data_IF_426833122426
#
_entry.id   IF_426833122426
#
_cell.length_a   1.000
_cell.length_b   1.000
_cell.length_c   1.000
_cell.angle_alpha   90.00
_cell.angle_beta   90.00
_cell.angle_gamma   90.00
#
_symmetry.space_group_name_H-M   'P 1'
#
loop_
_entity.id
_entity.type
_entity.pdbx_description
1 polymer ?
#
# COMPACT_ATOMS: atom_id res chain seq x y z
N UNK A 1 18.58 -14.05 17.14
CA UNK A 1 16.84 -14.10 17.27
C UNK A 1 17.15 -12.35 16.46
N UNK A 2 16.31 -12.33 15.60
CA UNK A 2 16.13 -11.35 14.46
C UNK A 2 15.12 -10.81 14.75
N UNK A 3 15.16 -8.71 15.17
CA UNK A 3 14.05 -8.06 15.54
C UNK A 3 14.53 -6.63 15.83
N UNK A 4 13.96 -6.11 16.52
CA UNK A 4 13.86 -4.32 16.30
C UNK A 4 14.46 -4.36 17.78
N UNK A 5 16.02 -3.59 17.56
CA UNK A 5 16.69 -3.85 18.15
C UNK A 5 16.51 -1.99 19.13
N UNK A 6 15.72 -0.99 18.32
CA UNK A 6 15.64 0.31 18.80
C UNK A 6 14.33 0.55 17.67
N UNK A 7 13.31 1.97 18.37
CA UNK A 7 12.55 2.67 17.68
C UNK A 7 12.75 4.11 18.19
N UNK A 8 11.98 4.82 17.51
CA UNK A 8 11.78 6.07 17.63
C UNK A 8 10.60 6.68 16.43
N UNK A 9 10.31 7.76 16.58
CA UNK A 9 8.96 8.62 16.26
C UNK A 9 8.93 10.37 16.12
N UNK A 10 7.95 10.47 15.25
CA UNK A 10 8.25 11.88 15.22
C UNK A 10 6.63 12.02 15.01
N UNK A 11 5.88 12.46 15.63
CA UNK A 11 4.38 13.64 15.26
C UNK A 11 4.74 15.19 15.21
N UNK A 12 4.64 15.83 14.10
CA UNK A 12 4.45 17.05 14.24
C UNK A 12 3.77 18.03 15.17
N UNK A 13 4.37 18.73 15.79
CA UNK A 13 3.14 19.52 16.82
C UNK A 13 2.15 20.01 16.51
N UNK A 14 2.10 20.33 15.28
CA UNK A 14 0.95 21.52 14.63
C UNK A 14 -0.14 20.86 14.79
N UNK A 15 -0.95 20.89 15.08
CA UNK A 15 -3.14 20.53 15.29
C UNK A 15 -3.46 21.39 14.58
N UNK A 16 -4.50 20.32 13.59
CA UNK A 16 -5.54 21.19 13.30
C UNK A 16 -7.03 20.55 13.71
N UNK A 17 -7.35 21.62 14.37
CA UNK A 17 -8.82 20.50 15.01
C UNK A 17 -9.80 21.30 14.17
N UNK A 18 -11.12 20.09 14.52
CA UNK A 18 -12.04 19.26 13.35
C UNK A 18 -12.88 20.71 13.51
N UNK A 19 -12.79 21.58 14.68
CA UNK A 19 -13.64 22.31 14.46
C UNK A 19 -13.67 23.45 13.42
N UNK A 20 -11.90 23.56 13.70
CA UNK A 20 -11.54 24.67 12.77
C UNK A 20 -11.95 24.44 11.10
N UNK A 21 -12.16 22.97 10.56
CA UNK A 21 -12.43 22.35 9.27
C UNK A 21 -12.80 23.28 9.03
N UNK A 22 -14.63 22.51 10.18
CA UNK A 22 -16.26 23.50 10.22
C UNK A 22 -16.20 24.67 10.40
N UNK A 23 -15.28 25.70 10.03
CA UNK A 23 -15.54 27.29 10.16
C UNK A 23 -15.53 27.27 11.90
N UNK A 24 -15.53 26.48 12.58
CA UNK A 24 -15.45 27.02 14.30
C UNK A 24 -14.67 27.42 14.49
N UNK A 25 -14.40 27.78 16.33
CA UNK A 25 -13.35 27.52 17.18
C UNK A 25 -12.76 26.43 17.42
N UNK A 26 -11.72 26.10 17.66
CA UNK A 26 -11.04 25.23 18.21
C UNK A 26 -11.48 24.91 19.58
N UNK A 27 -11.40 23.57 20.20
CA UNK A 27 -12.43 23.85 21.70
C UNK A 27 -10.96 22.75 22.20
N UNK A 28 -10.70 23.43 23.64
CA UNK A 28 -9.81 22.84 24.19
C UNK A 28 -10.14 21.41 24.67
N UNK A 29 -9.41 20.13 24.01
CA UNK A 29 -9.54 18.69 23.93
C UNK A 29 -10.13 18.18 23.19
N UNK A 30 -10.72 19.05 22.41
CA UNK A 30 -11.53 18.50 21.03
C UNK A 30 -10.41 17.64 20.15
N UNK A 31 -11.38 17.06 19.14
CA UNK A 31 -10.51 16.31 18.12
C UNK A 31 -10.19 17.00 17.14
N UNK A 32 -8.91 16.49 16.90
CA UNK A 32 -8.10 17.42 16.25
C UNK A 32 -7.03 15.95 15.35
N UNK A 33 -6.20 16.60 14.16
CA UNK A 33 -5.15 15.57 13.70
C UNK A 33 -3.76 16.39 13.35
N UNK A 34 -2.75 15.64 13.50
CA UNK A 34 -1.65 16.32 13.80
C UNK A 34 -1.11 16.12 12.11
N UNK A 35 -0.77 17.71 11.84
CA UNK A 35 -0.21 18.28 10.52
C UNK A 35 0.93 18.46 10.35
N UNK A 36 1.82 18.30 9.26
CA UNK A 36 3.20 18.31 9.03
C UNK A 36 2.93 20.26 9.07
N UNK A 37 3.70 21.33 8.79
CA UNK A 37 3.67 22.48 8.86
C UNK A 37 4.23 22.81 7.31
N UNK A 38 4.84 24.10 7.30
CA UNK A 38 5.33 24.86 6.16
C UNK A 38 6.66 24.43 5.84
N UNK A 39 7.69 23.91 6.70
CA UNK A 39 9.02 23.64 6.87
C UNK A 39 8.85 22.60 7.04
N UNK A 40 8.18 21.51 6.91
CA UNK A 40 8.04 20.00 7.13
C UNK A 40 7.65 19.33 6.13
N UNK A 41 7.92 17.84 5.62
CA UNK A 41 7.63 16.78 4.74
C UNK A 41 7.81 15.74 5.09
N UNK A 42 7.80 14.68 4.25
CA UNK A 42 7.75 12.69 4.85
C UNK A 42 8.98 13.01 5.16
N UNK A 43 10.37 13.88 4.57
CA UNK A 43 11.59 13.86 4.74
C UNK A 43 12.09 13.94 6.12
N UNK A 44 11.84 15.23 6.11
CA UNK A 44 12.07 16.05 7.60
C UNK A 44 11.60 15.31 8.58
N UNK A 45 10.64 14.86 8.62
CA UNK A 45 9.98 13.72 9.84
C UNK A 45 10.83 12.32 10.31
N UNK A 46 10.69 11.98 8.97
CA UNK A 46 11.88 10.64 8.89
C UNK A 46 12.97 10.57 9.36
N UNK A 47 13.83 11.77 9.03
CA UNK A 47 14.96 12.19 9.89
C UNK A 47 15.16 11.82 10.89
N UNK A 48 13.87 12.85 11.70
CA UNK A 48 13.77 13.41 13.22
C UNK A 48 13.22 11.96 13.79
N UNK A 49 12.14 11.14 13.25
CA UNK A 49 12.15 9.92 13.38
C UNK A 49 13.36 8.93 13.82
N UNK A 50 14.23 8.92 12.71
CA UNK A 50 15.56 8.08 12.59
C UNK A 50 16.58 8.98 13.81
N UNK A 51 16.48 9.82 13.92
CA UNK A 51 17.82 10.80 15.24
C UNK A 51 17.28 10.13 16.76
N UNK A 52 15.89 9.65 16.65
CA UNK A 52 15.53 9.37 17.79
C UNK A 52 15.94 8.41 17.98
N UNK A 53 15.22 7.28 16.97
CA UNK A 53 15.54 5.87 16.72
C UNK A 53 17.18 5.47 17.07
N UNK A 54 18.06 6.38 16.33
CA UNK A 54 19.55 5.60 16.52
C UNK A 54 20.43 6.64 18.14
N UNK A 55 19.19 7.36 19.33
CA UNK A 55 19.89 7.67 20.22
C UNK A 55 20.47 6.58 21.32
N UNK A 56 21.48 6.69 21.38
CA UNK A 56 22.90 5.15 21.73
C UNK A 56 23.21 4.64 21.12
N UNK A 57 22.90 4.37 19.83
CA UNK A 57 23.60 3.38 18.74
C UNK A 57 24.83 4.04 18.08
N UNK A 58 25.68 3.29 17.95
CA UNK A 58 26.94 3.72 16.95
C UNK A 58 26.41 3.79 15.61
N UNK A 59 26.18 4.95 14.95
CA UNK A 59 25.71 4.84 13.64
C UNK A 59 26.73 4.35 12.56
N UNK A 60 27.86 4.08 12.39
CA UNK A 60 28.68 3.72 12.38
C UNK A 60 28.64 2.05 11.83
N UNK A 61 27.56 1.15 12.42
CA UNK A 61 26.99 0.27 12.52
C UNK A 61 25.43 0.08 11.49
N UNK A 62 25.19 0.78 11.34
CA UNK A 62 24.07 0.67 10.23
C UNK A 62 24.48 0.57 8.96
N UNK A 63 23.99 -1.06 8.41
CA UNK A 63 24.64 -1.64 7.28
C UNK A 63 23.69 -0.97 6.17
N UNK A 64 22.42 -0.63 6.47
CA UNK A 64 21.37 -0.02 5.25
C UNK A 64 20.09 0.68 6.07
N UNK A 65 19.52 1.85 5.25
CA UNK A 65 18.77 2.18 5.45
C UNK A 65 17.64 2.02 4.09
N UNK A 66 16.27 1.69 4.92
CA UNK A 66 15.06 1.45 3.95
C UNK A 66 13.98 2.33 4.53
N UNK A 67 14.34 3.28 3.34
CA UNK A 67 12.71 4.35 3.58
C UNK A 67 11.36 4.28 2.83
N UNK A 68 10.82 3.94 3.34
CA UNK A 68 9.05 4.00 3.57
C UNK A 68 7.88 5.21 3.13
N UNK A 69 7.52 5.66 1.76
CA UNK A 69 6.70 6.67 1.83
C UNK A 69 5.94 6.66 0.38
N UNK A 70 4.73 7.31 0.34
CA UNK A 70 4.19 7.50 -0.81
C UNK A 70 4.00 8.65 -1.21
N UNK A 71 4.59 9.90 -0.09
CA UNK A 71 4.10 11.15 -0.17
C UNK A 71 5.69 12.06 -0.16
N UNK A 72 6.59 11.23 -0.77
CA UNK A 72 8.13 11.86 -1.07
C UNK A 72 8.08 13.09 -2.26
N UNK A 73 8.78 13.77 -2.08
CA UNK A 73 9.02 15.37 -2.55
C UNK A 73 9.60 15.15 -4.35
N UNK A 74 10.10 13.85 -4.97
CA UNK A 74 11.19 13.55 -5.70
C UNK A 74 10.53 12.77 -6.68
N UNK A 75 10.48 12.44 -7.75
CA UNK A 75 10.32 11.52 -8.42
C UNK A 75 11.05 10.57 -8.57
N UNK A 76 12.42 10.89 -8.86
CA UNK A 76 13.67 10.14 -8.93
C UNK A 76 15.14 10.34 -8.21
N UNK A 77 15.19 11.00 -7.34
CA UNK A 77 16.02 11.05 -6.01
C UNK A 77 15.86 10.22 -5.26
N UNK A 78 16.92 9.91 -4.41
CA UNK A 78 16.29 8.64 -3.95
C UNK A 78 16.33 9.06 -2.40
N UNK A 79 15.50 8.95 -1.32
CA UNK A 79 15.07 9.32 -0.47
C UNK A 79 16.07 8.66 0.30
N UNK A 80 16.27 7.43 0.79
CA UNK A 80 17.22 6.95 1.84
C UNK A 80 18.20 7.07 1.73
N UNK A 81 19.01 7.29 0.52
CA UNK A 81 20.50 8.61 0.37
C UNK A 81 20.66 9.55 1.09
N UNK A 82 18.98 10.30 1.02
CA UNK A 82 19.26 11.75 1.38
C UNK A 82 18.81 11.53 3.00
N UNK A 83 18.29 10.79 3.27
CA UNK A 83 18.26 10.24 5.06
C UNK A 83 19.78 9.50 5.42
N UNK A 84 20.14 8.96 4.78
CA UNK A 84 21.59 8.21 5.14
C UNK A 84 22.97 9.04 5.37
N UNK A 85 22.42 10.33 4.06
CA UNK A 85 23.44 11.69 4.64
C UNK A 85 23.17 12.38 5.70
N UNK A 86 21.73 13.02 5.94
CA UNK A 86 21.63 13.72 7.13
C UNK A 86 21.70 13.25 8.55
N UNK A 87 21.59 11.96 8.36
CA UNK A 87 21.67 11.17 9.92
C UNK A 87 23.57 10.68 9.72
N UNK A 88 24.39 11.27 8.84
CA UNK A 88 26.21 10.93 8.81
C UNK A 88 25.83 9.42 9.06
N UNK A 89 25.41 8.68 8.09
CA UNK A 89 25.66 7.20 8.30
C UNK A 89 27.21 6.65 7.27
N UNK A 90 27.65 5.55 7.71
CA UNK A 90 28.86 5.51 6.33
C UNK A 90 28.70 5.89 5.46
N UNK A 91 29.28 5.65 4.47
CA UNK A 91 29.10 5.77 2.94
C UNK A 91 29.34 4.79 1.99
N UNK A 92 29.22 3.69 2.75
CA UNK A 92 29.20 2.30 2.39
C UNK A 92 27.59 1.57 2.93
N UNK A 93 27.21 2.50 3.42
CA UNK A 93 25.38 2.04 3.54
C UNK A 93 24.37 1.81 2.47
N UNK A 94 23.73 0.28 2.76
CA UNK A 94 22.77 0.37 1.40
C UNK A 94 21.81 1.33 1.69
N UNK A 95 21.11 1.59 0.55
CA UNK A 95 19.27 2.82 0.81
C UNK A 95 18.85 2.16 -0.20
N UNK A 96 17.64 1.64 0.35
CA UNK A 96 16.44 1.35 -1.13
C UNK A 96 15.55 1.84 -0.48
N UNK A 97 14.36 2.43 -1.06
CA UNK A 97 13.18 3.05 -0.68
C UNK A 97 11.72 2.29 -1.18
N UNK A 98 11.28 2.52 -0.61
CA UNK A 98 9.71 1.19 -0.65
C UNK A 98 8.43 2.41 -1.00
N UNK A 99 7.57 2.44 -1.92
CA UNK A 99 6.46 3.12 -2.24
C UNK A 99 5.34 2.53 -3.01
N UNK A 100 4.61 3.16 -3.17
CA UNK A 100 3.57 2.64 -4.15
C UNK A 100 2.24 2.25 -3.43
N UNK A 101 2.36 1.67 -1.83
CA UNK A 101 1.48 1.17 -1.38
C UNK A 101 1.52 1.42 0.12
N UNK A 102 0.11 1.45 0.55
CA UNK A 102 0.44 2.08 2.47
C UNK A 102 0.69 0.85 3.00
N UNK A 103 1.03 0.03 2.74
CA UNK A 103 2.05 -1.20 3.59
C UNK A 103 3.67 -1.04 2.87
N UNK A 104 3.83 -0.34 2.14
CA UNK A 104 5.31 0.09 2.18
C UNK A 104 6.12 0.27 3.44
N UNK A 105 5.74 0.57 4.73
CA UNK A 105 6.22 0.15 5.47
C UNK A 105 6.80 -0.77 6.18
N UNK A 106 5.44 -1.49 6.32
CA UNK A 106 5.89 -3.37 7.05
C UNK A 106 6.24 -3.86 5.60
N UNK A 107 6.69 -3.66 4.27
CA UNK A 107 7.09 -4.69 3.49
C UNK A 107 8.72 -4.01 3.62
N UNK A 108 8.88 -2.68 4.25
CA UNK A 108 10.50 -2.14 4.16
C UNK A 108 11.05 -2.90 5.57
N UNK A 109 9.77 -3.17 6.67
CA UNK A 109 10.00 -3.78 7.92
C UNK A 109 10.64 -5.52 7.75
N UNK A 110 9.78 -6.17 6.89
CA UNK A 110 9.86 -7.73 6.50
C UNK A 110 11.13 -7.95 5.86
N UNK A 111 11.61 -6.63 4.58
CA UNK A 111 12.98 -6.53 3.40
C UNK A 111 14.35 -6.25 4.43
N UNK A 112 13.92 -5.38 5.87
CA UNK A 112 15.20 -5.20 6.20
C UNK A 112 15.42 -6.92 7.70
N UNK A 113 14.29 -7.55 8.54
CA UNK A 113 14.12 -8.92 8.70
C UNK A 113 14.91 -9.90 7.87
N UNK A 114 14.36 -9.80 6.49
CA UNK A 114 15.24 -10.76 5.98
C UNK A 114 16.39 -10.86 5.42
N UNK A 115 16.81 -9.00 5.53
CA UNK A 115 18.52 -8.89 5.68
C UNK A 115 19.47 -9.22 6.55
N UNK A 116 19.03 -9.02 7.40
CA UNK A 116 19.33 -9.68 8.60
C UNK A 116 19.45 -10.95 9.17
N UNK A 117 18.36 -11.79 8.69
CA UNK A 117 18.37 -13.21 9.08
C UNK A 117 19.10 -13.88 8.04
N UNK A 118 19.19 -13.56 6.51
CA UNK A 118 20.26 -13.74 5.46
C UNK A 118 21.60 -13.42 5.74
N UNK A 119 21.94 -12.62 6.79
CA UNK A 119 23.36 -12.07 7.26
C UNK A 119 24.19 -11.16 6.10
N UNK A 120 23.08 -10.84 5.46
CA UNK A 120 23.66 -9.96 4.38
C UNK A 120 23.94 -8.38 4.88
N UNK A 121 23.20 -8.60 6.09
CA UNK A 121 23.28 -6.96 6.86
C UNK A 121 23.51 -7.40 8.60
N UNK A 122 23.73 -6.49 9.40
CA UNK A 122 23.35 -6.76 10.69
C UNK A 122 22.40 -5.56 11.09
N UNK A 123 22.81 -4.13 10.74
CA UNK A 123 21.43 -3.52 10.88
C UNK A 123 21.35 -2.25 9.86
N UNK A 124 19.52 -3.11 10.44
CA UNK A 124 19.03 -2.20 8.94
C UNK A 124 18.16 -1.24 9.80
N UNK A 125 18.21 0.43 9.49
CA UNK A 125 17.72 1.75 10.00
C UNK A 125 16.22 1.37 8.95
N UNK A 126 14.78 1.10 9.31
CA UNK A 126 13.81 1.24 8.74
C UNK A 126 13.09 2.34 9.19
N UNK A 127 12.87 3.38 7.95
CA UNK A 127 11.94 4.37 8.70
C UNK A 127 10.78 4.55 7.30
N UNK A 128 9.40 4.78 8.02
CA UNK A 128 8.06 4.74 7.52
C UNK A 128 7.71 6.47 7.62
N UNK A 129 7.72 7.11 7.03
CA UNK A 129 7.01 8.34 6.63
C UNK A 129 5.93 8.92 5.59
N UNK A 130 4.87 9.63 6.33
CA UNK A 130 3.65 10.18 5.30
C UNK A 130 2.90 11.41 5.14
N UNK A 131 3.07 12.17 4.69
CA UNK A 131 2.34 13.11 4.45
C UNK A 131 0.73 13.43 3.87
N UNK A 132 -0.18 12.53 3.39
CA UNK A 132 -0.69 12.69 2.81
C UNK A 132 -1.86 13.67 3.03
N UNK A 133 -2.40 14.34 1.93
CA UNK A 133 -3.33 15.06 1.36
C UNK A 133 -4.09 14.36 1.11
N UNK A 134 -5.60 15.21 2.04
CA UNK A 134 -7.11 15.14 1.39
C UNK A 134 -7.53 16.47 0.65
N UNK A 135 -8.36 16.60 0.10
CA UNK A 135 -8.69 17.85 -0.88
C UNK A 135 -9.27 18.26 0.38
N UNK A 136 -9.16 19.62 0.49
CA UNK A 136 -9.69 20.88 1.51
C UNK A 136 -11.50 20.46 1.65
N UNK A 137 -12.31 20.22 2.93
CA UNK A 137 -13.36 19.71 2.70
C UNK A 137 -14.01 18.29 2.72
N UNK A 138 -13.04 17.77 2.49
CA UNK A 138 -13.04 16.07 2.24
C UNK A 138 -13.18 14.96 3.44
N UNK A 139 -13.99 14.29 3.54
CA UNK A 139 -13.85 13.73 4.24
C UNK A 139 -11.95 12.76 4.67
N UNK A 140 -11.41 12.82 3.60
CA UNK A 140 -9.94 12.28 3.68
C UNK A 140 -8.91 13.45 4.72
N UNK A 141 -9.21 15.01 3.98
CA UNK A 141 -8.66 15.45 4.90
C UNK A 141 -8.77 15.80 6.36
N UNK A 142 -10.09 15.44 6.54
CA UNK A 142 -10.07 15.00 8.44
C UNK A 142 -9.53 13.94 8.75
N UNK A 143 -9.27 12.88 8.09
CA UNK A 143 -9.14 11.09 8.54
C UNK A 143 -7.62 11.70 8.65
N UNK A 144 -6.80 11.93 7.71
CA UNK A 144 -5.39 12.54 7.42
C UNK A 144 -4.71 12.57 8.61
N UNK A 145 -3.43 12.10 9.09
CA UNK A 145 -2.47 12.74 9.90
C UNK A 145 -1.16 13.18 8.94
N UNK A 146 -0.11 13.52 9.93
CA UNK A 146 1.41 13.18 9.21
C UNK A 146 2.22 12.61 10.53
N UNK A 147 3.08 12.00 10.10
CA UNK A 147 4.04 11.29 11.12
C UNK A 147 5.05 10.43 10.00
N UNK A 148 6.10 10.16 11.10
CA UNK A 148 7.51 8.99 10.54
C UNK A 148 7.48 8.43 12.12
N UNK A 149 7.95 6.88 11.85
CA UNK A 149 8.72 6.25 12.45
C UNK A 149 9.48 5.21 12.18
N UNK A 150 10.68 5.39 12.99
CA UNK A 150 11.91 4.44 12.38
C UNK A 150 11.91 3.46 13.45
N UNK A 151 12.81 2.20 13.12
CA UNK A 151 13.12 0.82 13.72
C UNK A 151 14.72 0.80 13.27
N UNK A 152 15.29 0.32 14.08
CA UNK A 152 16.72 -0.22 13.86
C UNK A 152 16.29 -1.38 14.25
N UNK A 153 16.81 -2.47 12.93
CA UNK A 153 16.67 -4.25 12.93
C UNK A 153 17.86 -4.45 13.41
N UNK A 154 17.78 -5.74 13.97
CA UNK A 154 18.80 -6.52 14.16
C UNK A 154 18.77 -7.61 14.76
N UNK A 155 20.17 -8.49 14.58
CA UNK A 155 20.08 -9.71 15.43
C UNK A 155 20.73 -9.79 16.87
N UNK A 156 21.12 -8.82 17.25
CA UNK A 156 21.89 -8.53 18.86
C UNK A 156 20.98 -7.79 19.86
N UNK A 157 21.11 -8.66 20.61
CA UNK A 157 19.90 -7.30 21.82
C UNK A 157 18.66 -7.25 21.13
N UNK A 158 18.00 -7.49 20.35
CA UNK A 158 16.40 -7.17 20.26
C UNK A 158 15.21 -6.97 21.48
N UNK A 159 14.76 -5.77 21.41
CA UNK A 159 13.87 -5.26 21.98
C UNK A 159 12.68 -6.10 21.81
N UNK A 160 12.18 -6.49 20.35
CA UNK A 160 10.96 -7.27 20.40
C UNK A 160 11.41 -8.27 18.98
N UNK A 161 11.72 -9.32 18.75
CA UNK A 161 11.88 -10.53 17.92
C UNK A 161 10.69 -10.66 17.00
N UNK A 162 10.92 -10.49 15.32
CA UNK A 162 10.32 -10.68 14.54
C UNK A 162 9.95 -12.39 14.54
N UNK A 163 8.90 -12.86 14.96
CA UNK A 163 8.51 -14.30 14.65
C UNK A 163 8.28 -15.08 13.58
N UNK A 164 7.03 -14.08 13.12
CA UNK A 164 6.29 -14.31 11.66
C UNK A 164 5.57 -13.01 11.45
N UNK A 165 5.32 -13.62 9.76
CA UNK A 165 5.00 -12.42 8.76
C UNK A 165 4.10 -12.91 7.75
N UNK A 166 2.77 -12.15 7.51
CA UNK A 166 1.80 -12.92 6.16
C UNK A 166 1.34 -11.52 5.66
N UNK A 167 1.09 -12.27 4.08
CA UNK A 167 0.80 -11.29 3.17
C UNK A 167 -0.08 -11.60 1.98
N UNK A 168 -1.08 -10.86 1.85
CA UNK A 168 -2.16 -10.34 1.08
C UNK A 168 -2.26 -9.59 0.13
N UNK A 169 -1.91 -10.08 -1.27
CA UNK A 169 -2.16 -9.12 -3.04
C UNK A 169 -3.29 -9.47 -3.24
N UNK A 170 -4.22 -8.21 -3.37
CA UNK A 170 -5.45 -8.01 -4.37
C UNK A 170 -4.81 -6.68 -5.19
N UNK A 171 -5.77 -6.99 -6.55
CA UNK A 171 -5.50 -6.10 -7.60
C UNK A 171 -6.77 -5.43 -7.34
N UNK A 172 -6.98 -3.75 -7.00
CA UNK A 172 -8.07 -3.00 -6.50
C UNK A 172 -7.75 -1.89 -6.53
N UNK A 173 -8.58 -0.89 -7.39
CA UNK A 173 -8.38 0.36 -7.62
C UNK A 173 -9.27 1.03 -6.70
N UNK A 174 -9.01 1.07 -5.10
CA UNK A 174 -9.81 1.75 -3.93
C UNK A 174 -9.39 2.81 -3.62
N UNK A 175 -8.01 3.32 -3.47
CA UNK A 175 -7.70 4.89 -3.13
C UNK A 175 -6.15 4.45 -3.70
N UNK A 176 -6.03 5.78 -4.60
CA UNK A 176 -4.98 6.30 -5.47
C UNK A 176 -4.42 7.38 -5.82
N UNK A 177 -3.21 7.92 -6.22
CA UNK A 177 -2.45 9.09 -6.33
C UNK A 177 -1.66 9.37 -7.07
N UNK A 178 -2.49 10.23 -8.41
CA UNK A 178 -1.40 9.80 -9.70
C UNK A 178 -0.12 10.75 -9.50
N UNK A 179 1.08 9.77 -10.62
CA UNK A 179 1.48 10.65 -10.48
C UNK A 179 1.69 12.07 -10.52
N UNK A 180 1.99 13.49 -9.59
CA UNK A 180 1.90 15.05 -9.92
C UNK A 180 0.44 15.23 -9.29
N UNK A 181 -0.19 14.23 -8.86
CA UNK A 181 -1.16 15.07 -8.55
C UNK A 181 -0.59 15.08 -6.38
N UNK A 182 -1.31 16.26 -5.79
CA UNK A 182 -1.43 16.82 -4.51
C UNK A 182 -2.07 15.73 -3.85
N UNK A 183 -3.50 16.01 -4.17
CA UNK A 183 -4.58 14.96 -3.52
C UNK A 183 -4.82 13.39 -3.42
N UNK A 184 -5.61 12.43 -2.40
CA UNK A 184 -5.18 11.13 -2.69
C UNK A 184 -6.84 11.55 -3.51
N UNK A 185 -7.31 10.44 -4.25
CA UNK A 185 -8.12 10.21 -4.75
C UNK A 185 -8.92 8.89 -4.27
N UNK A 186 -10.06 8.93 -4.06
CA UNK A 186 -10.79 7.63 -3.76
C UNK A 186 -11.80 7.41 -4.78
N UNK A 187 -11.98 5.79 -4.93
CA UNK A 187 -13.18 5.16 -5.17
C UNK A 187 -14.63 5.40 -3.98
N UNK A 188 -15.91 5.50 -4.33
CA UNK A 188 -16.83 5.27 -3.48
C UNK A 188 -16.65 3.79 -1.98
N UNK A 189 -16.82 5.10 -0.86
CA UNK A 189 -16.78 4.52 0.74
C UNK A 189 -16.92 2.92 0.45
N UNK A 190 -18.25 2.74 0.77
CA UNK A 190 -18.47 1.18 0.76
C UNK A 190 -17.82 0.44 -0.25
N UNK A 191 -17.49 0.84 -1.63
CA UNK A 191 -16.25 -0.42 -2.01
C UNK A 191 -15.01 -0.82 -1.70
N UNK A 192 -14.58 0.91 -1.05
CA UNK A 192 -13.35 0.81 -0.85
C UNK A 192 -13.22 -0.05 0.47
N UNK A 193 -14.02 0.19 1.12
CA UNK A 193 -14.07 -0.46 2.66
C UNK A 193 -14.59 -1.95 2.56
N UNK A 194 -15.41 -2.48 1.57
CA UNK A 194 -16.40 -3.97 1.86
C UNK A 194 -15.39 -5.15 0.44
N UNK A 195 -14.87 -4.21 -0.73
CA UNK A 195 -14.16 -5.19 -1.30
C UNK A 195 -12.47 -5.05 -0.74
N UNK A 196 -12.22 -4.14 -0.50
CA UNK A 196 -10.59 -3.24 -0.24
C UNK A 196 -10.73 -3.86 1.20
N UNK A 197 -10.39 -3.14 1.77
CA UNK A 197 -9.87 -2.86 3.26
C UNK A 197 -10.30 -3.81 3.95
N UNK A 198 -11.71 -4.19 4.76
CA UNK A 198 -12.32 -4.96 5.34
C UNK A 198 -11.84 -6.78 5.12
N UNK A 199 -12.05 -7.62 3.82
CA UNK A 199 -11.97 -8.26 3.52
C UNK A 199 -10.30 -8.73 3.68
N UNK A 200 -9.75 -7.90 2.86
CA UNK A 200 -8.00 -7.57 2.81
C UNK A 200 -7.53 -7.84 3.89
N UNK A 201 -7.45 -6.84 5.19
CA UNK A 201 -7.00 -6.89 6.77
C UNK A 201 -7.14 -8.28 7.26
N UNK A 202 -8.50 -8.74 7.64
CA UNK A 202 -8.92 -9.82 7.89
C UNK A 202 -8.68 -11.26 7.38
N UNK A 203 -8.50 -11.56 6.24
CA UNK A 203 -7.69 -12.57 6.09
C UNK A 203 -5.66 -12.50 6.21
N UNK A 204 -4.97 -11.05 6.17
CA UNK A 204 -4.32 -10.94 6.54
C UNK A 204 -3.75 -11.06 8.42
N UNK A 205 -4.64 -10.59 8.89
CA UNK A 205 -4.74 -11.03 10.48
C UNK A 205 -4.64 -12.63 10.75
N UNK A 206 -5.61 -12.89 10.02
CA UNK A 206 -6.18 -14.78 9.70
C UNK A 206 -5.29 -15.32 9.74
N UNK A 207 -4.72 -15.18 8.28
CA UNK A 207 -3.43 -16.13 7.58
C UNK A 207 -1.68 -16.00 9.09
N UNK A 208 -1.56 -14.66 9.25
CA UNK A 208 -0.23 -14.56 10.29
C UNK A 208 -1.34 -15.83 11.71
N UNK A 209 -2.14 -15.38 12.02
CA UNK A 209 -2.48 -16.22 13.10
C UNK A 209 -2.25 -17.88 13.11
N UNK A 210 -3.13 -18.21 12.02
CA UNK A 210 -3.08 -19.78 11.33
C UNK A 210 -1.68 -19.98 11.22
N UNK A 211 -0.91 -19.43 10.81
CA UNK A 211 0.69 -19.62 9.91
C UNK A 211 1.70 -19.54 11.68
N UNK A 212 0.99 -18.56 12.64
CA UNK A 212 1.96 -18.73 13.80
C UNK A 212 1.25 -20.01 14.71
N UNK A 213 0.27 -20.10 14.46
CA UNK A 213 -0.52 -21.03 15.30
C UNK A 213 -1.26 -20.96 16.65
N UNK A 214 -1.39 -19.56 16.62
CA UNK A 214 -1.96 -18.83 17.87
C UNK A 214 -3.32 -17.95 17.28
N UNK A 215 -3.97 -18.03 18.76
CA UNK A 215 -4.95 -17.16 18.82
C UNK A 215 -4.77 -15.73 18.67
N UNK A 216 -6.01 -14.63 17.94
CA UNK A 216 -5.88 -13.38 18.96
C UNK A 216 -6.08 -13.00 20.52
N UNK A 217 -6.32 -14.04 21.26
CA UNK A 217 -6.28 -13.44 22.75
C UNK A 217 -4.55 -14.06 23.48
N UNK A 218 -4.02 -14.44 22.22
CA UNK A 218 -2.33 -14.63 22.84
C UNK A 218 -1.95 -13.55 22.62
N UNK A 219 -1.95 -12.07 22.02
CA UNK A 219 -1.65 -11.34 21.83
C UNK A 219 -2.19 -9.92 22.87
N UNK A 220 -0.73 -9.18 23.59
CA UNK A 220 -0.74 -8.41 24.09
C UNK A 220 -1.20 -7.17 23.61
N UNK A 221 -1.04 -6.80 22.85
CA UNK A 221 -1.40 -5.75 21.49
C UNK A 221 -1.70 -5.67 20.31
N UNK A 222 -2.57 -5.39 19.73
CA UNK A 222 -3.12 -5.48 18.29
C UNK A 222 -2.96 -4.09 17.71
N UNK A 223 -1.64 -3.84 16.26
CA UNK A 223 -2.25 -2.44 15.96
C UNK A 223 -2.67 -2.61 14.30
N UNK A 224 -3.71 -2.14 14.18
CA UNK A 224 -4.47 -2.39 12.80
C UNK A 224 -4.52 -0.86 11.88
N UNK A 225 -3.80 -0.79 10.69
CA UNK A 225 -4.20 -0.02 10.14
C UNK A 225 -5.79 0.29 9.82
N UNK A 226 -6.71 1.35 9.37
CA UNK A 226 -7.87 1.84 9.01
C UNK A 226 -7.71 2.94 8.32
N UNK A 227 -8.46 2.77 7.38
CA UNK A 227 -9.00 4.43 6.87
C UNK A 227 -9.78 5.49 7.09
N UNK A 228 -10.56 4.83 8.58
CA UNK A 228 -10.89 6.06 9.46
C UNK A 228 -11.39 4.98 10.80
N UNK A 229 -11.55 5.68 12.27
CA UNK A 229 -12.19 4.88 13.65
C UNK A 229 -13.16 4.19 12.94
N UNK A 230 -14.44 4.81 12.17
CA UNK A 230 -15.16 3.35 12.14
C UNK A 230 -15.17 2.26 11.50
N UNK A 231 -14.04 2.04 10.24
CA UNK A 231 -13.51 1.01 9.55
C UNK A 231 -12.75 0.59 10.33
N UNK A 232 -11.86 0.81 11.50
CA UNK A 232 -11.14 0.36 12.41
C UNK A 232 -12.03 -0.92 13.50
N UNK A 233 -13.42 0.34 14.03
CA UNK A 233 -13.98 -0.81 14.98
C UNK A 233 -14.86 -1.80 14.56
N UNK A 234 -15.16 -1.57 13.13
CA UNK A 234 -15.57 -2.70 12.15
C UNK A 234 -14.48 -3.97 12.38
N UNK A 235 -13.42 -3.81 11.87
CA UNK A 235 -12.72 -4.90 11.70
C UNK A 235 -12.45 -5.44 13.38
N UNK A 236 -11.99 -4.66 14.13
CA UNK A 236 -11.82 -5.22 15.47
C UNK A 236 -13.29 -5.96 16.13
N UNK A 237 -14.43 -5.69 15.68
CA UNK A 237 -15.44 -6.62 15.83
C UNK A 237 -15.80 -7.89 15.14
N UNK A 238 -15.43 -7.58 13.81
CA UNK A 238 -14.89 -8.95 12.91
C UNK A 238 -14.00 -10.02 13.36
N UNK A 239 -12.92 -9.44 14.14
CA UNK A 239 -11.94 -10.63 14.47
C UNK A 239 -12.27 -10.77 15.59
N UNK A 240 -13.26 -10.24 16.47
CA UNK A 240 -13.59 -10.51 18.22
C UNK A 240 -12.06 -10.08 19.09
N UNK A 241 -11.24 -8.68 18.48
CA UNK A 241 -10.74 -8.79 19.68
C UNK A 241 -10.97 -8.13 20.68
N UNK A 242 -10.56 -8.34 21.66
CA UNK A 242 -11.23 -7.48 22.94
C UNK A 242 -10.18 -6.16 23.40
N UNK A 243 -10.99 -5.18 23.91
CA UNK A 243 -10.80 -3.60 23.91
C UNK A 243 -9.42 -3.14 24.81
N UNK A 244 -8.75 -4.09 25.49
CA UNK A 244 -7.54 -3.94 26.02
C UNK A 244 -6.45 -4.34 25.07
N UNK A 245 -6.64 -5.21 24.26
CA UNK A 245 -5.92 -5.83 23.30
C UNK A 245 -5.73 -5.11 22.40
N UNK A 246 -6.90 -4.51 22.02
CA UNK A 246 -6.07 -3.07 20.87
C UNK A 246 -5.67 -1.82 20.78
N UNK A 247 -4.62 -1.51 20.01
CA UNK A 247 -4.02 -0.39 20.37
C UNK A 247 -4.21 0.88 19.81
N UNK A 248 -4.43 2.13 20.24
CA UNK A 248 -5.54 3.14 20.13
C UNK A 248 -5.11 3.73 18.91
N UNK A 249 -5.92 3.77 17.91
CA UNK A 249 -5.38 3.94 16.42
C UNK A 249 -5.12 5.33 16.36
N UNK A 250 -5.47 6.23 17.78
CA UNK A 250 -4.70 7.71 17.52
C UNK A 250 -5.89 8.16 16.38
N UNK A 251 -6.95 8.16 16.12
CA UNK A 251 -7.96 9.00 15.74
C UNK A 251 -8.34 10.17 16.54
N UNK A 252 -8.49 11.35 15.41
CA UNK A 252 -9.05 12.73 16.84
C UNK A 252 -7.84 13.15 17.18
N UNK A 253 -6.41 11.71 17.50
CA UNK A 253 -5.33 13.30 17.89
C UNK A 253 -4.05 13.52 16.91
N UNK A 254 -3.94 12.04 16.35
CA UNK A 254 -3.09 11.99 14.73
C UNK A 254 -3.85 11.57 14.12
N UNK A 255 -4.36 10.69 13.25
CA UNK A 255 -4.85 10.90 11.74
C UNK A 255 -4.30 9.59 11.84
N UNK A 256 -5.22 9.13 10.46
CA UNK A 256 -4.25 8.22 9.59
C UNK A 256 -3.16 8.35 9.04
N UNK A 257 -2.00 8.30 9.12
CA UNK A 257 -0.21 9.02 8.66
C UNK A 257 0.36 7.77 7.38
N UNK A 258 -0.82 7.30 6.87
CA UNK A 258 -0.61 6.47 5.35
C UNK A 258 0.15 5.48 5.82
N UNK A 259 1.65 5.49 5.29
CA UNK A 259 2.25 4.24 4.95
C UNK A 259 2.89 3.57 6.25
N UNK A 260 3.12 4.80 7.39
CA UNK A 260 3.36 4.77 8.90
C UNK A 260 2.68 4.53 10.33
N UNK A 261 0.97 4.42 9.41
CA UNK A 261 0.04 4.18 10.08
C UNK A 261 0.27 2.91 11.55
N UNK A 262 0.03 2.00 11.36
CA UNK A 262 0.22 1.07 11.73
C UNK A 262 1.38 0.90 12.60
N UNK A 263 2.51 1.21 12.11
CA UNK A 263 3.73 1.34 12.58
C UNK A 263 4.05 2.24 13.84
N UNK A 264 3.17 3.51 13.75
CA UNK A 264 3.06 4.39 14.61
C UNK A 264 2.45 3.59 16.12
N UNK A 265 1.27 2.77 15.59
CA UNK A 265 0.60 2.39 16.91
C UNK A 265 1.74 1.37 17.49
N UNK A 266 2.94 0.70 16.64
CA UNK A 266 3.52 -0.62 16.85
C UNK A 266 4.43 0.34 18.15
N UNK A 267 4.63 1.52 17.91
CA UNK A 267 6.00 2.34 18.17
C UNK A 267 5.03 3.00 19.55
N UNK A 268 4.10 3.64 19.42
CA UNK A 268 3.02 3.30 20.87
C UNK A 268 2.97 2.26 21.83
N UNK A 269 2.50 1.12 20.99
CA UNK A 269 2.49 -0.44 21.60
C UNK A 269 4.11 -0.66 22.78
N UNK A 270 5.30 -0.30 21.75
CA UNK A 270 6.20 -0.94 22.72
C UNK A 270 6.83 0.04 23.19
N UNK A 271 6.07 1.56 24.22
CA UNK A 271 6.40 2.28 25.22
C UNK A 271 5.74 1.57 27.03
N UNK A 272 4.98 1.09 26.35
CA UNK A 272 4.42 0.19 27.27
C UNK A 272 4.43 -1.06 27.74
N UNK A 273 4.80 -1.77 26.50
CA UNK A 273 5.07 -3.17 26.32
C UNK A 273 5.99 -4.02 27.78
N UNK A 274 6.05 -5.22 28.03
CA UNK A 274 6.58 -5.89 29.24
C UNK A 274 7.42 -6.78 28.21
N UNK A 275 8.77 -7.53 28.85
CA UNK A 275 8.92 -8.52 28.32
C UNK A 275 8.16 -9.61 28.07
N UNK A 276 7.87 -10.66 27.42
CA UNK A 276 7.22 -12.11 27.15
C UNK A 276 5.72 -11.59 26.35
N UNK A 277 5.25 -10.08 26.43
CA UNK A 277 4.48 -9.32 25.23
C UNK A 277 4.73 -9.91 23.95
N UNK A 278 3.18 -10.50 23.32
CA UNK A 278 3.29 -10.76 21.89
C UNK A 278 2.61 -9.47 21.43
N UNK A 279 3.19 -8.83 20.36
CA UNK A 279 2.35 -7.97 19.35
C UNK A 279 2.08 -8.22 17.90
N UNK A 280 0.88 -7.89 17.60
CA UNK A 280 0.51 -8.14 16.00
C UNK A 280 0.74 -6.62 15.41
N UNK A 281 1.06 -6.20 14.25
CA UNK A 281 1.04 -5.17 13.57
C UNK A 281 0.07 -6.06 12.28
N UNK A 282 -0.79 -4.87 11.53
CA UNK A 282 -1.29 -5.58 10.41
C UNK A 282 -1.59 -4.14 9.54
N UNK A 283 -0.98 -4.10 8.37
CA UNK A 283 -1.03 -2.63 7.68
C UNK A 283 -1.83 -3.40 6.25
N UNK A 284 -2.82 -2.68 5.46
CA UNK A 284 -3.53 -2.50 4.22
C UNK A 284 -3.14 -1.28 3.32
N UNK A 285 -2.91 -2.15 2.11
CA UNK A 285 -2.63 -1.26 0.62
C UNK A 285 -2.86 -1.99 -0.20
N UNK A 286 -3.24 -2.46 -1.41
CA UNK A 286 -3.42 -3.49 -2.71
C UNK A 286 -3.26 -4.73 -2.02
N UNK A 287 -4.29 -5.35 -0.77
CA UNK A 287 -4.08 -6.33 -0.13
C UNK A 287 -3.59 -5.96 1.39
N UNK A 288 -2.82 -6.72 2.34
CA UNK A 288 -2.46 -6.59 3.23
C UNK A 288 -1.00 -7.06 3.81
N UNK A 289 -0.93 -6.96 4.63
CA UNK A 289 0.74 -7.61 5.57
C UNK A 289 0.38 -7.42 7.54
N UNK A 290 0.79 -8.57 7.82
CA UNK A 290 0.71 -8.89 9.43
C UNK A 290 1.98 -9.45 9.65
N UNK A 291 2.22 -8.74 11.22
CA UNK A 291 3.68 -8.96 11.44
C UNK A 291 3.44 -9.53 12.97
N UNK A 292 3.51 -10.86 13.29
CA UNK A 292 3.87 -11.05 14.86
C UNK A 292 5.25 -11.04 15.77
N UNK A 293 5.37 -10.14 16.30
CA UNK A 293 6.24 -9.87 17.07
C UNK A 293 6.41 -10.23 18.69
N UNK A 294 7.89 -10.95 19.49
CA UNK A 294 7.60 -11.07 21.00
C UNK A 294 8.86 -10.03 21.61
N UNK A 295 8.50 -9.32 22.26
CA UNK A 295 8.82 -8.38 23.03
C UNK A 295 9.71 -9.20 24.16
N UNK A 296 11.24 -8.92 24.12
CA UNK A 296 12.11 -9.48 25.07
C UNK A 296 12.06 -8.55 26.32
N UNK A 297 13.21 -9.37 27.18
CA UNK A 297 13.75 -8.25 28.09
C UNK A 297 14.87 -7.31 27.86
N UNK A 298 15.13 -7.04 26.99
CA UNK A 298 15.66 -6.26 26.16
C UNK A 298 15.14 -4.74 26.57
N UNK A 299 13.83 -4.67 26.15
CA UNK A 299 13.11 -3.42 26.48
C UNK A 299 13.31 -2.71 27.45
N UNK A 300 13.31 -3.30 28.49
CA UNK A 300 13.76 -2.94 29.54
C UNK A 300 14.85 -1.94 29.93
N UNK A 301 15.87 -2.30 29.06
CA UNK A 301 17.33 -2.01 29.13
C UNK A 301 17.54 -1.04 27.99
N UNK A 302 16.29 -0.34 27.33
CA UNK A 302 16.16 0.64 26.27
C UNK A 302 15.94 2.15 26.95
N UNK A 303 16.69 2.53 26.27
CA UNK A 303 16.99 4.08 27.16
C UNK A 303 16.09 5.02 26.77
N UNK A 304 15.54 5.55 27.64
CA UNK A 304 14.15 6.91 27.11
C UNK A 304 14.10 7.27 26.12
N UNK A 305 13.38 7.35 25.39
CA UNK A 305 13.28 7.83 23.91
C UNK A 305 12.16 8.83 23.75
N UNK A 306 12.34 9.45 22.79
CA UNK A 306 10.78 10.42 22.07
C UNK A 306 9.98 9.54 21.22
N UNK A 307 9.17 9.19 22.19
CA UNK A 307 7.98 8.05 21.67
C UNK A 307 7.09 9.14 20.94
N UNK A 308 5.95 8.10 20.66
CA UNK A 308 4.73 9.03 20.21
C UNK A 308 3.73 9.39 21.52
N UNK A 309 4.23 9.06 22.47
CA UNK A 309 3.22 9.66 23.43
C UNK A 309 4.05 11.20 24.03
N UNK A 310 4.93 11.24 24.01
CA UNK A 310 5.88 12.31 24.22
C UNK A 310 5.85 13.39 22.79
N UNK A 311 5.46 13.01 21.71
CA UNK A 311 5.24 14.02 20.91
C UNK A 311 3.88 14.40 20.60
N UNK A 312 2.62 13.11 20.87
CA UNK A 312 1.33 13.69 20.94
C UNK A 312 1.17 15.21 22.21
N UNK A 313 2.06 14.84 23.56
CA UNK A 313 1.77 15.65 24.38
C UNK A 313 2.23 17.27 23.98
N UNK A 314 2.83 17.38 23.08
CA UNK A 314 3.40 18.41 22.44
C UNK A 314 2.95 19.35 21.13
N UNK A 315 1.45 19.89 21.48
CA UNK A 315 1.06 20.35 20.60
C UNK A 315 0.59 21.86 20.43
N UNK A 316 0.22 22.75 19.32
CA UNK A 316 0.05 23.67 18.61
C UNK A 316 -0.85 24.05 18.16
N UNK A 317 -1.83 24.64 18.57
CA UNK A 317 -3.17 23.94 17.81
C UNK A 317 -2.85 25.56 16.27
N UNK A 318 -3.17 25.24 15.31
CA UNK A 318 -3.37 26.00 14.23
C UNK A 318 -4.80 27.32 14.51
N UNK A 319 -4.25 28.59 14.05
CA UNK A 319 -5.37 29.72 14.44
C UNK A 319 -6.90 29.63 13.71
N UNK A 320 -6.42 29.41 12.52
CA UNK A 320 -7.71 29.59 11.22
C UNK A 320 -7.28 28.63 10.26
N UNK A 321 -8.40 27.84 9.56
CA UNK A 321 -7.95 27.01 8.61
C UNK A 321 -7.83 27.58 7.44
N UNK A 322 -7.50 29.38 7.02
CA UNK A 322 -6.79 29.82 6.07
C UNK A 322 -5.50 29.73 6.43
N UNK A 323 -4.71 29.78 7.54
CA UNK A 323 -3.46 29.48 8.24
C UNK A 323 -2.65 28.23 7.38
N UNK A 324 -3.76 27.33 8.15
CA UNK A 324 -3.57 26.13 7.54
C UNK A 324 -3.34 25.68 6.05
N UNK A 325 -4.18 26.29 5.05
CA UNK A 325 -4.21 25.85 3.33
C UNK A 325 -3.12 27.23 3.30
N UNK A 326 -2.68 28.21 3.66
CA UNK A 326 -1.09 28.88 3.15
C UNK A 326 0.03 28.14 3.47
N UNK A 327 0.12 27.50 4.75
CA UNK A 327 1.28 27.13 4.98
C UNK A 327 1.51 25.70 4.40
N UNK A 328 0.50 25.16 4.13
CA UNK A 328 0.49 23.56 2.83
C UNK A 328 0.65 23.81 1.33
N UNK A 329 0.30 25.18 1.07
CA UNK A 329 -0.01 25.67 -0.56
C UNK A 329 -0.61 25.30 -0.76
N UNK A 330 -1.96 25.23 -0.32
CA UNK A 330 -3.32 23.83 -1.17
C UNK A 330 -4.65 25.25 -1.37
N UNK A 331 -5.05 24.81 -2.63
CA UNK A 331 -6.05 25.33 -3.21
C UNK A 331 -7.43 24.85 -2.82
N UNK A 332 -8.47 25.51 -2.55
CA UNK A 332 -9.73 25.09 -2.45
C UNK A 332 -10.73 24.51 -3.70
N UNK A 333 -10.27 24.77 -4.95
CA UNK A 333 -10.42 24.28 -5.93
C UNK A 333 -9.48 23.44 -6.82
N UNK A 334 -9.04 22.39 -6.05
CA UNK A 334 -7.87 21.65 -7.08
C UNK A 334 -8.56 20.64 -7.41
N UNK A 335 -9.78 20.25 -7.18
CA UNK A 335 -10.31 18.94 -8.26
C UNK A 335 -10.29 20.30 -9.68
N UNK A 336 -10.30 19.66 -10.80
CA UNK A 336 -10.56 20.42 -12.07
C UNK A 336 -11.50 20.06 -12.01
N UNK A 337 -12.56 20.18 -13.30
CA UNK A 337 -14.26 19.81 -13.62
C UNK A 337 -13.49 18.31 -13.80
N UNK A 338 -14.80 17.56 -13.84
CA UNK A 338 -15.02 16.51 -13.19
C UNK A 338 -13.92 15.62 -13.88
N UNK A 339 -12.59 14.84 -13.24
CA UNK A 339 -11.86 13.56 -13.99
C UNK A 339 -12.51 12.38 -14.29
N UNK A 340 -12.92 12.69 -15.42
CA UNK A 340 -13.61 11.43 -16.32
C UNK A 340 -13.79 10.53 -15.39
N UNK A 341 -14.96 9.63 -15.22
CA UNK A 341 -14.97 8.90 -13.61
C UNK A 341 -13.86 7.71 -13.87
N UNK A 342 -13.56 7.63 -15.47
CA UNK A 342 -12.45 6.70 -15.97
C UNK A 342 -12.77 5.29 -15.75
N UNK A 343 -12.34 3.95 -15.43
CA UNK A 343 -12.68 3.15 -15.59
C UNK A 343 -13.03 2.38 -14.51
N UNK A 344 -14.49 2.43 -14.59
CA UNK A 344 -15.39 1.47 -13.14
C UNK A 344 -14.32 0.82 -12.52
N UNK A 345 -13.88 1.18 -11.06
CA UNK A 345 -13.26 0.08 -10.32
C UNK A 345 -13.93 -1.00 -9.69
N UNK A 346 -15.19 -0.58 -9.90
CA UNK A 346 -16.37 -2.26 -9.66
C UNK A 346 -16.28 -3.46 -10.60
N UNK A 347 -16.12 -2.58 -11.87
CA UNK A 347 -16.06 -3.39 -13.04
C UNK A 347 -15.02 -4.26 -12.93
N UNK A 348 -13.88 -3.32 -13.14
CA UNK A 348 -12.45 -3.48 -12.87
C UNK A 348 -11.66 -4.44 -12.12
N UNK A 349 -12.68 -4.68 -10.68
CA UNK A 349 -12.26 -5.51 -9.77
C UNK A 349 -13.50 -6.75 -10.18
N UNK A 350 -14.27 -6.92 -10.69
CA UNK A 350 -15.13 -8.32 -11.31
C UNK A 350 -14.42 -8.40 -11.95
N UNK A 351 -14.00 -8.10 -13.10
CA UNK A 351 -13.33 -8.71 -14.36
C UNK A 351 -11.99 -8.53 -14.55
N UNK A 352 -11.04 -8.59 -13.21
CA UNK A 352 -9.32 -8.24 -13.31
C UNK A 352 -8.90 -9.62 -13.29
N UNK A 353 -9.44 -11.24 -13.08
CA UNK A 353 -9.02 -12.56 -13.72
C UNK A 353 -9.40 -12.44 -15.19
N UNK A 354 -10.27 -12.08 -15.71
CA UNK A 354 -10.18 -11.96 -17.20
C UNK A 354 -8.84 -10.88 -17.96
N UNK A 355 -9.48 -9.77 -17.29
CA UNK A 355 -8.54 -8.78 -17.74
C UNK A 355 -7.04 -8.77 -17.61
N UNK A 356 -6.85 -8.92 -16.27
CA UNK A 356 -5.41 -8.59 -16.11
C UNK A 356 -4.67 -9.94 -15.70
N UNK A 357 -5.39 -11.36 -15.46
CA UNK A 357 -4.48 -12.24 -14.93
C UNK A 357 -4.69 -13.38 -16.30
N UNK A 358 -5.34 -12.79 -17.38
CA UNK A 358 -5.94 -13.11 -18.58
C UNK A 358 -6.11 -14.95 -18.72
N UNK A 359 -7.22 -14.94 -17.74
CA UNK A 359 -7.58 -16.28 -17.18
C UNK A 359 -9.30 -16.16 -17.99
N UNK A 360 -8.94 -17.51 -18.87
CA UNK A 360 -10.53 -17.93 -18.94
C UNK A 360 -10.89 -19.03 -18.39
N UNK A 361 -11.70 -20.19 -18.62
CA UNK A 361 -12.32 -20.86 -18.31
C UNK A 361 -11.93 -22.49 -19.41
N UNK A 362 -12.13 -23.91 -18.44
CA UNK A 362 -12.67 -24.85 -19.34
C UNK A 362 -13.31 -25.98 -18.49
N UNK A 363 -14.32 -26.18 -19.52
CA UNK A 363 -15.09 -27.14 -19.47
C UNK A 363 -14.89 -28.09 -18.51
N UNK A 364 -15.10 -28.77 -16.97
CA UNK A 364 -14.32 -29.96 -16.86
C UNK A 364 -15.66 -30.94 -17.42
N UNK A 365 -16.60 -30.74 -18.09
CA UNK A 365 -17.20 -32.03 -18.44
C UNK A 365 -17.18 -32.43 -20.57
N UNK A 366 -16.46 -31.56 -20.53
CA UNK A 366 -16.28 -31.74 -22.30
C UNK A 366 -14.83 -30.96 -22.76
N UNK A 367 -14.01 -30.27 -21.93
CA UNK A 367 -12.44 -29.89 -21.79
C UNK A 367 -12.62 -28.49 -22.97
N UNK A 368 -13.85 -27.96 -23.68
CA UNK A 368 -13.64 -26.59 -23.94
C UNK A 368 -13.43 -25.36 -23.02
N UNK A 369 -12.38 -24.83 -24.12
CA UNK A 369 -11.78 -23.61 -22.97
C UNK A 369 -12.23 -22.06 -23.67
N UNK A 370 -12.99 -21.18 -22.68
CA UNK A 370 -13.82 -20.29 -23.41
C UNK A 370 -13.09 -18.77 -22.67
N UNK A 371 -13.51 -18.06 -23.26
CA UNK A 371 -13.25 -16.39 -22.81
C UNK A 371 -14.18 -15.64 -23.61
N UNK A 372 -14.39 -14.90 -23.42
CA UNK A 372 -14.51 -14.14 -21.33
C UNK A 372 -15.03 -15.86 -20.80
N UNK A 373 -15.26 -15.54 -19.64
CA UNK A 373 -15.60 -16.36 -19.07
C UNK A 373 -17.37 -16.52 -18.72
N UNK A 374 -17.77 -17.72 -18.97
CA UNK A 374 -19.07 -17.91 -18.91
C UNK A 374 -19.82 -18.71 -18.07
N UNK A 375 -20.91 -18.84 -17.72
CA UNK A 375 -21.88 -19.58 -16.91
C UNK A 375 -22.55 -21.32 -17.47
N UNK A 376 -22.41 -21.12 -18.87
CA UNK A 376 -22.69 -22.24 -19.22
C UNK A 376 -21.70 -22.61 -20.64
N UNK A 377 -21.51 -23.99 -20.69
CA UNK A 377 -20.49 -24.38 -21.84
C UNK A 377 -21.11 -24.15 -23.34
N UNK A 378 -20.34 -23.33 -24.01
CA UNK A 378 -20.60 -23.27 -25.40
C UNK A 378 -21.21 -24.56 -26.34
N UNK A 379 -20.19 -25.49 -26.09
CA UNK A 379 -20.10 -26.59 -26.22
C UNK A 379 -20.83 -27.62 -26.01
N UNK A 380 -20.84 -28.27 -24.58
CA UNK A 380 -22.06 -29.24 -23.49
C UNK A 380 -23.21 -28.48 -23.01
N UNK A 381 -23.09 -27.01 -22.68
CA UNK A 381 -24.28 -26.66 -21.80
C UNK A 381 -23.99 -27.17 -20.57
N UNK A 382 -23.11 -27.70 -19.82
CA UNK A 382 -22.66 -27.83 -18.64
C UNK A 382 -22.98 -26.50 -17.74
N UNK A 383 -22.90 -26.17 -16.22
CA UNK A 383 -22.88 -25.26 -15.88
C UNK A 383 -22.51 -25.21 -14.27
N UNK A 384 -22.28 -23.93 -14.52
CA UNK A 384 -21.13 -23.55 -13.29
C UNK A 384 -19.74 -24.63 -12.79
N UNK A 385 -19.50 -25.42 -13.95
CA UNK A 385 -18.66 -26.52 -13.61
C UNK A 385 -17.29 -26.47 -14.89
N UNK A 386 -16.67 -25.25 -13.98
CA UNK A 386 -15.53 -25.00 -15.32
C UNK A 386 -13.91 -24.63 -14.12
N UNK A 387 -13.18 -25.09 -14.61
CA UNK A 387 -11.87 -24.60 -13.73
C UNK A 387 -11.02 -23.46 -14.75
N UNK A 388 -10.38 -22.97 -13.95
CA UNK A 388 -9.82 -21.60 -14.06
C UNK A 388 -8.73 -21.88 -15.18
N UNK A 389 -8.18 -21.50 -16.56
CA UNK A 389 -7.52 -21.42 -17.33
C UNK A 389 -6.93 -20.34 -17.75
N UNK A 390 -5.61 -20.30 -17.60
CA UNK A 390 -4.58 -19.41 -18.24
C UNK A 390 -4.16 -18.86 -19.08
N UNK A 391 -4.09 -17.84 -20.36
CA UNK A 391 -4.39 -17.96 -21.80
C UNK A 391 -2.65 -16.87 -21.86
N UNK A 392 -2.35 -16.06 -20.89
CA UNK A 392 -1.28 -15.79 -20.67
C UNK A 392 -0.32 -15.77 -21.61
N UNK A 393 0.18 -17.43 -20.86
CA UNK A 393 1.53 -17.83 -21.63
C UNK A 393 1.25 -18.91 -22.92
N UNK A 394 0.13 -18.92 -23.34
CA UNK A 394 -0.27 -19.75 -24.63
C UNK A 394 -0.01 -19.08 -25.87
N UNK A 395 0.93 -19.73 -26.67
CA UNK A 395 0.80 -19.68 -28.47
C UNK A 395 -0.87 -19.63 -28.75
N UNK A 396 -1.36 -18.49 -29.34
CA UNK A 396 -2.19 -18.51 -30.19
C UNK A 396 -2.35 -18.49 -31.70
N UNK A 397 -3.41 -18.19 -32.69
CA UNK A 397 -3.11 -18.23 -34.02
C UNK A 397 -4.42 -16.80 -34.25
N UNK A 398 -4.00 -16.02 -34.92
CA UNK A 398 -5.36 -15.32 -35.77
C UNK A 398 -6.23 -15.67 -36.88
N UNK A 399 -7.28 -15.78 -35.82
CA UNK A 399 -8.71 -16.86 -36.92
C UNK A 399 -9.33 -15.27 -37.83
N UNK A 400 -9.19 -14.35 -37.69
CA UNK A 400 -9.94 -12.93 -38.15
C UNK A 400 -9.43 -12.04 -37.72
N UNK A 401 -9.28 -11.24 -38.69
CA UNK A 401 -8.84 -9.37 -38.54
C UNK A 401 -9.62 -8.55 -39.46
N UNK A 402 -9.11 -7.03 -38.86
CA UNK A 402 -9.84 -5.98 -38.64
C UNK A 402 -8.69 -4.85 -38.95
N UNK A 403 -8.60 -3.98 -40.20
CA UNK A 403 -7.67 -2.66 -39.82
C UNK A 403 -9.38 -1.63 -39.37
N UNK A 404 -9.02 -1.22 -38.34
CA UNK A 404 -9.69 -0.17 -37.80
C UNK A 404 -8.70 1.39 -37.70
N UNK A 405 -9.85 2.38 -38.64
CA UNK A 405 -9.22 3.41 -38.85
C UNK A 405 -9.68 4.19 -38.07
N UNK A 406 -11.09 4.35 -37.55
CA UNK A 406 -11.32 5.29 -36.30
C UNK A 406 -11.05 5.36 -34.80
N UNK A 407 -10.30 4.29 -34.85
CA UNK A 407 -9.74 3.65 -32.96
C UNK A 407 -8.75 4.92 -32.79
N UNK A 408 -8.60 5.72 -31.75
CA UNK A 408 -7.74 7.07 -31.71
C UNK A 408 -6.54 6.23 -31.21
N UNK A 409 -5.37 6.15 -32.30
CA UNK A 409 -4.34 6.01 -32.52
C UNK A 409 -3.14 6.97 -32.91
N UNK A 410 -1.97 6.71 -32.68
CA UNK A 410 -0.81 7.61 -33.47
C UNK A 410 -0.82 6.99 -34.52
N UNK A 411 -0.63 5.73 -35.04
CA UNK A 411 -0.29 5.03 -35.86
C UNK A 411 -1.95 4.01 -36.64
N UNK A 412 -2.80 4.79 -37.02
CA UNK A 412 -3.64 3.84 -37.92
C UNK A 412 -3.55 2.90 -39.69
N UNK A 413 -4.09 1.93 -39.70
CA UNK A 413 -5.39 1.35 -38.94
C UNK A 413 -4.42 0.67 -37.54
N UNK A 414 -5.36 0.57 -36.67
CA UNK A 414 -5.40 -0.48 -35.58
C UNK A 414 -5.94 -1.78 -35.68
N UNK A 415 -5.01 -2.96 -35.75
CA UNK A 415 -4.79 -3.92 -35.95
C UNK A 415 -6.10 -4.82 -35.03
N UNK A 416 -7.44 -4.69 -35.41
CA UNK A 416 -8.52 -6.05 -33.84
C UNK A 416 -8.07 -6.92 -34.49
N UNK A 417 -8.06 -8.25 -33.89
CA UNK A 417 -8.14 -9.76 -34.15
C UNK A 417 -9.47 -10.63 -33.02
N UNK A 418 -9.36 -11.67 -33.76
CA UNK A 418 -9.57 -12.65 -32.94
C UNK A 418 -9.29 -13.58 -32.79
N UNK A 419 -8.38 -13.61 -31.71
CA UNK A 419 -7.26 -15.16 -31.51
C UNK A 419 -7.96 -16.23 -31.04
N UNK A 420 -7.53 -17.36 -31.47
CA UNK A 420 -7.49 -18.60 -31.41
C UNK A 420 -6.35 -19.21 -29.71
N UNK A 421 -6.79 -19.38 -28.76
CA UNK A 421 -5.66 -19.90 -28.31
C UNK A 421 -6.46 -20.71 -27.03
N UNK A 422 -5.69 -22.13 -27.20
CA UNK A 422 -5.98 -23.06 -27.19
C UNK A 422 -7.54 -23.66 -27.03
N UNK A 423 -8.12 -23.37 -27.93
CA UNK A 423 -10.01 -23.17 -28.19
C UNK A 423 -10.72 -22.33 -27.71
N UNK A 424 -10.18 -21.85 -27.18
CA UNK A 424 -10.98 -20.12 -26.71
C UNK A 424 -10.80 -19.32 -28.03
N UNK A 425 -11.55 -18.34 -28.18
CA UNK A 425 -11.64 -17.33 -28.79
C UNK A 425 -11.49 -15.65 -28.32
N UNK A 426 -10.44 -14.97 -28.49
CA UNK A 426 -10.27 -13.58 -28.03
C UNK A 426 -10.43 -13.20 -28.74
N UNK A 427 -11.03 -11.60 -28.32
CA UNK A 427 -10.91 -10.14 -28.78
C UNK A 427 -9.63 -9.38 -28.80
N UNK A 428 -8.89 -9.01 -29.54
CA UNK A 428 -7.69 -8.22 -28.93
C UNK A 428 -7.02 -7.80 -29.52
N UNK A 429 -6.22 -6.70 -29.87
CA UNK A 429 -5.20 -5.81 -30.37
C UNK A 429 -4.50 -6.91 -30.83
N UNK A 430 -3.51 -6.45 -32.40
CA UNK A 430 -2.49 -6.88 -32.71
C UNK A 430 -1.59 -5.94 -32.91
N UNK A 431 -0.49 -5.72 -32.12
CA UNK A 431 0.46 -5.08 -32.40
C UNK A 431 2.13 -5.43 -32.48
N UNK A 432 3.02 -4.63 -33.01
CA UNK A 432 4.14 -5.51 -33.25
C UNK A 432 4.18 -5.58 -35.09
N UNK A 433 3.54 -5.69 -35.59
CA UNK A 433 2.85 -6.01 -37.33
C UNK A 433 2.48 -4.77 -38.22
N UNK A 434 3.34 -4.92 -39.44
CA UNK A 434 3.07 -3.75 -40.59
C UNK A 434 1.29 -4.55 -41.25
N UNK A 435 0.46 -3.37 -41.06
CA UNK A 435 -0.81 -4.32 -41.93
C UNK A 435 -0.90 -4.81 -43.28
N UNK A 436 0.44 -4.90 -44.06
CA UNK A 436 0.25 -5.88 -45.35
C UNK A 436 0.85 -7.12 -44.54
N UNK A 437 1.86 -7.31 -43.46
CA UNK A 437 1.78 -8.67 -42.81
C UNK A 437 1.06 -9.45 -42.01
N UNK A 438 -0.07 -9.08 -41.86
CA UNK A 438 -1.18 -9.72 -40.81
C UNK A 438 -2.11 -11.00 -41.99
N UNK A 439 -1.19 -12.07 -41.16
CA UNK A 439 -2.16 -13.10 -41.88
C UNK A 439 -3.09 -14.42 -41.15
N UNK A 440 -4.25 -14.55 -41.73
CA UNK A 440 -4.69 -15.85 -41.06
C UNK A 440 -3.94 -16.78 -40.74
N UNK A 441 -4.15 -17.68 -39.59
CA UNK A 441 -3.41 -18.65 -39.05
C UNK A 441 -1.76 -18.08 -38.20
N UNK A 442 -1.40 -17.08 -38.43
CA UNK A 442 0.15 -16.67 -37.93
C UNK A 442 0.17 -16.88 -36.24
N UNK A 443 0.66 -17.61 -35.82
CA UNK A 443 1.03 -17.70 -34.58
C UNK A 443 1.55 -16.26 -33.69
N UNK A 444 0.70 -16.44 -32.77
CA UNK A 444 1.02 -15.25 -31.55
C UNK A 444 0.86 -15.29 -30.45
N UNK A 445 1.90 -14.86 -29.56
CA UNK A 445 1.85 -15.05 -28.17
C UNK A 445 1.30 -13.63 -27.72
N UNK A 446 1.00 -13.20 -26.35
CA UNK A 446 0.47 -12.50 -25.64
C UNK A 446 1.49 -11.19 -24.32
N UNK A 447 1.59 -9.94 -24.78
CA UNK A 447 1.89 -8.73 -24.09
C UNK A 447 0.90 -7.77 -23.27
N UNK A 448 1.56 -8.42 -21.96
CA UNK A 448 0.62 -7.49 -20.91
C UNK A 448 0.97 -5.51 -21.19
N UNK A 449 0.07 -4.55 -21.33
CA UNK A 449 0.17 -3.07 -22.15
C UNK A 449 -0.60 -2.35 -21.44
N UNK A 450 0.34 -1.34 -21.61
CA UNK A 450 -1.03 0.03 -21.67
C UNK A 450 -1.59 0.02 -22.94
N UNK A 451 -3.30 -0.43 -22.86
CA UNK A 451 -4.21 -0.37 -24.09
C UNK A 451 -4.87 1.35 -24.10
N UNK A 452 -5.26 2.11 -23.05
CA UNK A 452 -5.35 4.21 -23.30
C UNK A 452 -5.10 4.28 -21.88
N UNK A 453 -5.39 5.43 -22.08
CA UNK A 453 -5.50 6.43 -20.65
C UNK A 453 -7.27 6.62 -20.70
N UNK A 454 -7.84 6.51 -19.31
CA UNK A 454 -9.05 6.80 -19.41
C UNK A 454 -8.99 7.39 -17.67
N UNK A 455 -10.16 8.96 -17.88
CA UNK A 455 -10.20 9.29 -17.07
C UNK A 455 -8.56 9.75 -16.16
N UNK A 456 -7.58 10.01 -17.03
CA UNK A 456 -6.39 10.32 -16.75
C UNK A 456 -5.63 8.95 -16.21
N UNK A 457 -5.96 8.29 -15.72
CA UNK A 457 -5.83 6.81 -15.51
C UNK A 457 -4.93 5.84 -16.30
N UNK A 458 -4.39 4.81 -16.40
CA UNK A 458 -3.53 4.61 -17.26
C UNK A 458 -4.80 3.13 -17.24
N UNK A 459 -4.74 2.46 -18.35
CA UNK A 459 -5.71 0.97 -18.36
C UNK A 459 -4.54 -0.10 -19.09
N UNK A 460 -4.41 -1.08 -18.36
CA UNK A 460 -4.03 -2.28 -18.89
C UNK A 460 -4.47 -3.42 -18.99
N UNK A 461 -3.94 -4.13 -20.30
CA UNK A 461 -4.51 -4.90 -21.04
C UNK A 461 -3.79 -5.83 -21.79
N UNK A 462 -4.00 -7.15 -22.29
CA UNK A 462 -2.96 -7.83 -22.91
C UNK A 462 -3.31 -7.57 -24.73
N UNK A 463 -1.89 -7.58 -24.78
CA UNK A 463 -2.21 -7.71 -26.80
C UNK A 463 -1.52 -8.59 -27.23
N UNK A 464 -1.87 -8.78 -28.31
CA UNK A 464 -1.79 -9.90 -29.59
C UNK A 464 -0.09 -9.88 -30.14
N UNK A 465 0.95 -10.78 -30.15
CA UNK A 465 2.25 -9.82 -30.46
C UNK A 465 2.46 -10.82 -31.41
N UNK A 466 3.31 -11.09 -32.64
CA UNK A 466 3.77 -11.87 -33.54
C UNK A 466 4.64 -13.03 -32.70
N UNK A 467 4.58 -14.77 -32.99
CA UNK A 467 5.27 -15.41 -32.34
C UNK A 467 6.37 -15.20 -32.94
N UNK A 468 7.65 -14.99 -32.34
CA UNK A 468 8.76 -15.17 -33.18
C UNK A 468 9.56 -16.17 -32.47
N UNK A 469 9.99 -17.50 -33.14
CA UNK A 469 10.83 -18.58 -32.66
C UNK A 469 12.19 -18.10 -32.71
N UNK A 470 12.79 -18.30 -31.27
CA UNK A 470 13.64 -17.77 -30.73
C UNK A 470 14.82 -19.33 -31.36
#
# INVERSE_FOLDING_TARGET
MTGIVSYGAYVPPTRLAFATLGGRPAQDGGPEKAVAWNDEDAVTMAVTAAVNCLRGFDREQVDAVMFACTTYPFGEKQGAALLARALDLPRAVRSADFSGSLRAGTNALRAAVDAVRAGSARHVLVVASDCRTGPPGSSLEMNFGDAAVAFLVGDSDPIASVDESFAVADEIVDVWRKAGDVFVHSWEERFVVQEGYTPNLVEGVKGLLEQAGASASDFAKIMLYAPNARSHGAVVRELGLEADQVQDPLFGRLGNTGCSFALVQLAAALENAKSGDRLLVASYGDGAEAVALKVTDHVEKLESRRGVSWHLDRRRGVKSYDQYLKARNLNTTEYEVPDDQGLSATIHFRERDADISFVGHKCNACGAVQFPQQRVCETCFSKDDFTRHRLSDKIGKVLTYTFDFFFPTPAPPTVVTICEIGGARVHIQLVNIEPADVKLDMPVEFEFRRIHNSGSRPNYYWKATPFLAG
#
